data_IF_882010289476
#
_entry.id   IF_882010289476
#
_cell.length_a   1.000
_cell.length_b   1.000
_cell.length_c   1.000
_cell.angle_alpha   90.00
_cell.angle_beta   90.00
_cell.angle_gamma   90.00
#
_symmetry.space_group_name_H-M   'P 1'
#
loop_
_entity.id
_entity.type
_entity.pdbx_description
1 polymer ?
#
# COMPACT_ATOMS: atom_id res chain seq x y z
N UNK A 1 12.47 -16.30 18.26
CA UNK A 1 13.45 -15.14 18.39
C UNK A 1 14.19 -14.72 16.95
N UNK A 2 13.07 -13.45 16.84
CA UNK A 2 13.05 -13.11 15.01
C UNK A 2 14.76 -11.62 15.33
N UNK A 3 15.77 -12.25 14.32
CA UNK A 3 16.75 -11.27 14.20
C UNK A 3 16.63 -10.36 13.05
N UNK A 4 16.55 -8.98 12.52
CA UNK A 4 16.24 -7.80 11.80
C UNK A 4 17.42 -7.17 11.88
N UNK A 5 18.13 -7.53 10.50
CA UNK A 5 19.48 -6.50 10.05
C UNK A 5 18.84 -5.14 8.91
N UNK A 6 19.67 -4.41 8.86
CA UNK A 6 19.21 -3.60 8.60
C UNK A 6 18.31 -3.47 7.02
N UNK A 7 19.43 -4.14 6.55
CA UNK A 7 18.69 -4.35 5.02
C UNK A 7 17.43 -5.38 4.97
N UNK A 8 17.26 -6.24 6.16
CA UNK A 8 15.62 -6.58 5.81
C UNK A 8 15.27 -5.52 6.43
N UNK A 9 15.64 -4.72 7.03
CA UNK A 9 14.23 -3.66 7.86
C UNK A 9 13.62 -3.15 6.43
N UNK A 10 14.73 -2.80 5.64
CA UNK A 10 14.68 -1.55 4.43
C UNK A 10 13.88 -2.51 3.45
N UNK A 11 13.88 -3.54 3.34
CA UNK A 11 13.36 -4.55 2.65
C UNK A 11 11.77 -4.97 2.99
N UNK A 12 11.94 -5.04 3.99
CA UNK A 12 10.57 -5.18 4.87
C UNK A 12 9.19 -3.79 4.56
N UNK A 13 10.04 -2.63 4.86
CA UNK A 13 9.33 -1.21 5.17
C UNK A 13 9.21 -1.45 3.03
N UNK A 14 9.77 -2.04 2.45
CA UNK A 14 9.51 -1.22 0.91
C UNK A 14 8.38 -2.48 0.20
N UNK A 15 9.06 -3.81 0.78
CA UNK A 15 7.19 -4.46 0.95
C UNK A 15 5.73 -4.29 1.86
N UNK A 16 5.78 -3.44 2.65
CA UNK A 16 5.00 -3.29 3.01
C UNK A 16 4.11 -2.09 2.24
N UNK A 17 4.80 -0.83 2.28
CA UNK A 17 4.42 0.12 0.68
C UNK A 17 4.15 -0.35 -0.49
N UNK A 18 5.10 -1.36 -0.89
CA UNK A 18 4.01 -2.14 -2.15
C UNK A 18 3.00 -2.54 -2.08
N UNK A 19 2.90 -3.62 -1.03
CA UNK A 19 1.74 -5.04 -0.77
C UNK A 19 0.42 -3.56 -0.67
N UNK A 20 0.84 -2.73 -0.13
CA UNK A 20 -0.16 -1.27 0.39
C UNK A 20 -0.88 -1.12 -1.17
N UNK A 21 -0.24 -0.50 -1.91
CA UNK A 21 -0.57 -0.28 -3.19
C UNK A 21 -1.16 -0.95 -4.36
N UNK A 22 -0.28 -2.31 -4.22
CA UNK A 22 -1.30 -3.70 -4.78
C UNK A 22 -2.81 -3.84 -4.16
N UNK A 23 -2.82 -3.75 -3.35
CA UNK A 23 -3.85 -4.21 -2.49
C UNK A 23 -5.11 -2.92 -2.89
N UNK A 24 -4.83 -1.85 -3.03
CA UNK A 24 -5.62 -1.01 -3.95
C UNK A 24 -5.73 -0.91 -5.04
N UNK A 25 -4.89 -1.15 -5.42
CA UNK A 25 -5.23 -1.61 -7.40
C UNK A 25 -6.02 -2.82 -7.72
N UNK A 26 -5.34 -3.72 -6.98
CA UNK A 26 -5.81 -4.98 -7.18
C UNK A 26 -8.37 -5.05 -6.70
N UNK A 27 -8.20 -4.33 -5.49
CA UNK A 27 -9.20 -3.44 -5.19
C UNK A 27 -10.14 -2.64 -6.07
N UNK A 28 -9.52 -1.99 -6.88
CA UNK A 28 -9.94 -1.33 -7.86
C UNK A 28 -10.24 -2.14 -9.17
N UNK A 29 -9.66 -2.78 -9.26
CA UNK A 29 -9.64 -4.11 -10.77
C UNK A 29 -10.64 -5.04 -10.21
N UNK A 30 -10.87 -5.29 -9.32
CA UNK A 30 -12.34 -6.48 -9.14
C UNK A 30 -13.51 -5.62 -9.02
N UNK A 31 -13.42 -4.12 -8.85
CA UNK A 31 -15.23 -3.57 -9.45
C UNK A 31 -15.22 -3.12 -10.75
N UNK A 32 -13.77 -3.07 -11.41
CA UNK A 32 -13.77 -2.37 -12.59
C UNK A 32 -14.45 -3.37 -13.74
N UNK A 33 -14.66 -2.25 -14.62
CA UNK A 33 -15.29 -3.03 -16.07
C UNK A 33 -14.10 -2.52 -17.24
N UNK A 34 -14.29 -3.53 -18.47
CA UNK A 34 -13.26 -3.26 -19.35
C UNK A 34 -13.43 -3.20 -20.35
N UNK A 35 -13.08 -2.09 -21.34
CA UNK A 35 -13.39 -1.75 -22.61
C UNK A 35 -12.58 -1.17 -23.40
N UNK A 36 -12.71 -0.91 -24.87
CA UNK A 36 -12.25 -0.26 -25.40
C UNK A 36 -12.34 1.56 -25.69
N UNK A 37 -11.34 2.16 -25.68
CA UNK A 37 -11.40 3.88 -25.57
C UNK A 37 -10.79 4.04 -27.13
N UNK A 38 -11.09 4.86 -28.23
CA UNK A 38 -10.45 5.85 -29.00
C UNK A 38 -9.65 6.85 -28.69
N UNK A 39 -8.40 6.92 -29.08
CA UNK A 39 -7.81 8.12 -28.75
C UNK A 39 -8.19 9.69 -29.63
N UNK A 40 -9.13 10.53 -29.21
CA UNK A 40 -9.71 11.55 -29.87
C UNK A 40 -8.68 12.27 -29.68
N UNK A 41 -9.37 13.74 -30.82
CA UNK A 41 -7.53 14.94 -30.75
C UNK A 41 -8.11 15.92 -29.82
N UNK A 42 -7.71 16.42 -28.80
CA UNK A 42 -8.17 17.52 -28.16
C UNK A 42 -7.55 18.59 -28.74
N UNK A 43 -8.61 19.52 -29.09
CA UNK A 43 -8.50 21.37 -29.51
C UNK A 43 -9.02 21.63 -27.92
N UNK A 44 -7.72 22.15 -27.34
CA UNK A 44 -7.96 23.11 -26.94
C UNK A 44 -7.83 24.66 -27.41
N UNK A 45 -8.81 25.38 -27.45
CA UNK A 45 -8.99 26.96 -27.49
C UNK A 45 -7.67 27.23 -27.10
N UNK A 46 -6.66 28.35 -28.03
CA UNK A 46 -5.32 28.97 -28.01
C UNK A 46 -5.17 29.75 -26.47
N UNK A 47 -4.97 29.11 -25.33
CA UNK A 47 -4.00 30.16 -24.33
C UNK A 47 -3.05 30.75 -24.53
N UNK A 48 -2.97 31.81 -24.08
CA UNK A 48 -2.31 32.96 -24.33
C UNK A 48 -0.45 32.62 -24.81
N UNK A 49 -0.09 31.46 -24.56
CA UNK A 49 1.36 31.15 -24.44
C UNK A 49 1.74 30.04 -25.15
N UNK A 50 1.21 29.84 -26.04
CA UNK A 50 1.90 29.22 -27.05
C UNK A 50 2.56 27.72 -26.64
N UNK A 51 1.99 26.54 -25.74
CA UNK A 51 2.40 25.39 -25.60
C UNK A 51 1.77 24.67 -25.69
N UNK A 52 1.17 23.81 -26.66
CA UNK A 52 0.11 23.06 -26.70
C UNK A 52 0.79 21.65 -26.13
N UNK A 53 0.72 21.39 -24.45
CA UNK A 53 1.01 20.53 -24.18
C UNK A 53 -0.49 19.97 -23.50
N UNK A 54 -1.28 19.37 -24.83
CA UNK A 54 -2.55 18.51 -24.78
C UNK A 54 -2.77 17.69 -24.36
N UNK A 55 -3.56 16.89 -23.14
CA UNK A 55 -3.49 15.29 -22.76
C UNK A 55 -4.09 14.81 -23.74
N UNK A 56 -3.81 13.41 -24.16
CA UNK A 56 -4.58 12.18 -25.19
C UNK A 56 -6.27 12.11 -24.12
N UNK A 57 -6.86 12.73 -25.42
CA UNK A 57 -8.12 12.72 -24.74
C UNK A 57 -8.83 10.98 -24.88
N UNK A 58 -9.27 10.12 -24.29
CA UNK A 58 -9.74 8.77 -24.91
C UNK A 58 -11.20 8.93 -24.60
N UNK A 59 -12.18 8.56 -25.58
CA UNK A 59 -13.52 8.46 -25.48
C UNK A 59 -13.64 6.78 -25.65
N UNK A 60 -14.92 6.67 -24.88
CA UNK A 60 -15.35 5.06 -25.02
C UNK A 60 -16.75 5.22 -24.82
N UNK A 61 -17.68 4.04 -25.13
CA UNK A 61 -19.35 4.25 -25.14
C UNK A 61 -19.33 3.54 -23.94
N UNK A 62 -20.27 3.75 -22.74
CA UNK A 62 -20.85 3.05 -21.76
C UNK A 62 -22.28 3.80 -21.22
N UNK A 63 -23.07 2.82 -21.48
CA UNK A 63 -24.40 2.79 -21.11
C UNK A 63 -25.35 4.24 -21.85
N UNK A 64 -25.21 3.78 -23.13
CA UNK A 64 -24.95 5.22 -24.22
C UNK A 64 -25.14 6.39 -24.23
N UNK A 65 -23.92 6.37 -23.45
CA UNK A 65 -23.00 8.09 -23.30
C UNK A 65 -21.58 7.12 -23.35
N UNK A 66 -21.37 8.53 -24.33
CA UNK A 66 -20.00 8.80 -24.58
C UNK A 66 -19.15 9.66 -23.38
N UNK A 67 -18.19 8.64 -22.44
CA UNK A 67 -17.37 9.13 -22.02
C UNK A 67 -16.19 9.62 -22.32
N UNK A 68 -15.46 10.72 -21.78
CA UNK A 68 -14.04 11.11 -22.00
C UNK A 68 -13.31 11.52 -20.93
N UNK A 69 -11.97 10.67 -20.98
CA UNK A 69 -10.89 11.34 -19.92
C UNK A 69 -9.62 11.63 -20.60
N UNK A 70 -9.18 12.21 -19.32
CA UNK A 70 -7.88 12.68 -20.15
C UNK A 70 -6.79 11.32 -20.44
N UNK A 71 -6.23 11.21 -20.86
CA UNK A 71 -4.96 10.06 -20.94
C UNK A 71 -3.76 10.81 -20.57
N UNK A 72 -2.52 9.34 -20.09
CA UNK A 72 -1.26 9.79 -19.53
C UNK A 72 -0.62 10.64 -20.29
N UNK A 73 -0.12 12.08 -19.78
CA UNK A 73 0.46 12.95 -20.87
C UNK A 73 1.98 12.27 -21.24
N UNK A 74 2.29 11.39 -20.34
CA UNK A 74 4.04 10.72 -20.62
C UNK A 74 4.13 9.92 -22.08
N UNK A 75 2.78 9.20 -22.65
CA UNK A 75 2.60 8.34 -23.84
C UNK A 75 2.18 9.21 -24.90
N UNK A 76 2.92 8.81 -25.90
CA UNK A 76 2.58 9.15 -27.16
C UNK A 76 1.63 8.65 -28.06
N UNK A 77 0.15 8.46 -27.96
CA UNK A 77 -0.65 8.16 -28.37
C UNK A 77 -0.85 8.84 -30.13
N UNK A 78 -1.52 7.78 -31.09
CA UNK A 78 -1.73 7.96 -32.12
C UNK A 78 -3.13 8.66 -32.31
N UNK A 79 -3.60 9.72 -32.82
CA UNK A 79 -4.96 9.64 -32.85
C UNK A 79 -5.71 8.63 -33.50
N UNK A 80 -7.02 8.54 -33.21
CA UNK A 80 -7.60 7.27 -34.29
C UNK A 80 -7.02 5.55 -33.32
N UNK A 81 -6.42 5.63 -32.24
CA UNK A 81 -5.82 4.27 -31.74
C UNK A 81 -6.60 4.26 -30.80
N UNK A 82 -6.90 2.87 -30.82
CA UNK A 82 -7.72 1.79 -29.52
C UNK A 82 -6.71 1.78 -28.53
N UNK A 83 -7.55 1.86 -27.67
CA UNK A 83 -6.44 1.48 -26.20
C UNK A 83 -7.12 0.61 -25.17
N UNK A 84 -6.76 0.01 -24.62
CA UNK A 84 -7.26 -1.32 -23.49
C UNK A 84 -7.70 0.29 -22.61
N UNK A 85 -8.87 0.30 -22.26
CA UNK A 85 -9.67 0.97 -20.97
C UNK A 85 -10.31 0.45 -20.15
N UNK A 86 -9.86 0.42 -18.70
CA UNK A 86 -10.68 -0.01 -17.30
C UNK A 86 -11.50 1.15 -16.33
N UNK A 87 -12.72 1.32 -16.11
CA UNK A 87 -13.20 2.28 -15.60
C UNK A 87 -14.03 1.55 -14.46
N UNK A 88 -14.43 2.59 -13.55
CA UNK A 88 -15.52 1.63 -12.55
C UNK A 88 -17.17 2.37 -13.18
N UNK A 89 -18.29 1.09 -13.79
CA UNK A 89 -19.73 1.61 -13.95
C UNK A 89 -20.19 2.81 -12.51
N UNK A 90 -19.53 3.00 -11.72
CA UNK A 90 -20.55 4.21 -11.01
C UNK A 90 -20.25 5.51 -11.44
N UNK A 91 -18.86 5.07 -11.58
CA UNK A 91 -17.94 6.68 -11.73
C UNK A 91 -17.10 6.62 -13.04
N UNK A 92 -17.65 6.43 -14.25
CA UNK A 92 -17.23 6.02 -15.72
C UNK A 92 -16.13 6.74 -15.95
N UNK A 93 -16.13 8.26 -15.40
CA UNK A 93 -15.03 9.42 -15.72
C UNK A 93 -14.15 9.03 -14.80
N UNK A 94 -13.88 8.35 -13.92
CA UNK A 94 -12.32 7.73 -13.26
C UNK A 94 -11.60 6.34 -13.91
N UNK A 95 -11.87 7.21 -15.34
CA UNK A 95 -11.15 5.62 -16.32
C UNK A 95 -9.98 6.22 -16.21
N UNK A 96 -9.10 4.78 -16.56
CA UNK A 96 -7.71 4.42 -16.87
C UNK A 96 -7.50 3.65 -18.03
N UNK A 97 -5.94 4.03 -18.95
CA UNK A 97 -5.39 3.03 -19.84
C UNK A 97 -5.02 1.95 -19.07
N UNK A 98 -5.23 0.52 -19.59
CA UNK A 98 -4.88 -0.55 -18.72
C UNK A 98 -3.77 -0.82 -19.70
N UNK A 99 -2.77 -0.04 -19.42
CA UNK A 99 -1.60 -0.23 -19.71
C UNK A 99 -0.52 -0.11 -18.77
N UNK A 100 0.91 -1.06 -18.88
CA UNK A 100 1.89 -0.63 -17.35
C UNK A 100 2.25 0.90 -17.06
N UNK A 101 2.60 1.42 -17.91
CA UNK A 101 2.50 2.80 -17.77
C UNK A 101 1.26 3.75 -17.81
N UNK A 102 -0.15 3.39 -18.25
CA UNK A 102 -0.98 4.28 -18.13
C UNK A 102 -1.33 3.87 -16.03
N UNK A 103 -1.88 2.80 -15.97
CA UNK A 103 -2.29 2.41 -14.81
C UNK A 103 -0.84 2.28 -13.43
N UNK A 104 -0.27 1.39 -13.64
CA UNK A 104 0.54 0.78 -12.68
C UNK A 104 1.38 2.27 -12.32
N UNK A 105 2.46 2.78 -13.40
CA UNK A 105 3.49 3.53 -13.06
C UNK A 105 3.06 4.73 -12.37
N UNK A 106 2.73 5.52 -12.79
CA UNK A 106 2.26 6.72 -12.21
C UNK A 106 2.20 6.30 -10.31
N UNK A 107 1.15 5.19 -9.87
CA UNK A 107 1.17 4.87 -8.50
C UNK A 107 2.67 4.21 -7.75
N UNK A 108 3.31 3.88 -8.69
CA UNK A 108 4.49 3.01 -7.95
C UNK A 108 5.40 4.53 -8.04
N UNK A 109 5.35 5.56 -9.24
CA UNK A 109 6.51 7.02 -8.32
C UNK A 109 5.44 7.11 -7.04
N UNK A 110 5.03 7.29 -7.05
CA UNK A 110 4.08 7.75 -5.73
C UNK A 110 4.92 6.60 -4.25
N UNK A 111 5.44 6.13 -4.89
CA UNK A 111 5.65 5.02 -3.51
C UNK A 111 6.81 5.27 -3.53
N UNK A 112 7.65 6.38 -4.05
CA UNK A 112 9.46 6.46 -4.55
C UNK A 112 9.23 7.46 -2.60
N UNK A 113 8.50 8.32 -2.42
CA UNK A 113 8.66 9.19 -1.31
C UNK A 113 8.37 8.94 0.02
N UNK A 114 7.57 7.88 0.31
CA UNK A 114 7.65 6.90 1.52
C UNK A 114 8.79 5.89 1.74
N UNK A 115 9.32 5.35 0.94
CA UNK A 115 9.97 4.51 0.72
C UNK A 115 11.51 5.49 0.87
N UNK A 116 11.78 6.71 0.47
CA UNK A 116 12.81 7.74 0.71
C UNK A 116 13.16 7.90 2.25
N UNK A 117 11.55 8.09 2.73
CA UNK A 117 11.33 8.98 4.03
C UNK A 117 11.70 7.60 4.90
N UNK A 118 11.10 6.83 4.48
CA UNK A 118 11.36 5.11 5.42
C UNK A 118 12.70 4.83 5.66
N UNK A 119 13.44 4.64 4.07
CA UNK A 119 15.15 4.71 4.50
C UNK A 119 15.77 5.74 5.30
N UNK A 120 15.16 7.18 5.10
CA UNK A 120 16.33 7.93 5.65
C UNK A 120 15.69 7.57 7.42
N UNK A 121 15.02 7.27 7.84
CA UNK A 121 15.04 6.80 8.94
C UNK A 121 15.86 5.85 9.35
N UNK A 122 15.33 4.45 8.57
CA UNK A 122 16.36 3.15 8.84
C UNK A 122 17.87 4.00 9.06
N UNK A 123 18.37 4.32 7.80
CA UNK A 123 19.82 4.57 7.90
C UNK A 123 20.54 5.38 8.43
N UNK A 124 19.32 6.57 9.34
CA UNK A 124 19.80 7.43 10.54
C UNK A 124 20.10 7.11 11.71
N UNK A 125 19.41 6.04 12.15
CA UNK A 125 18.88 6.02 13.66
C UNK A 125 19.68 4.55 13.76
N UNK A 126 19.72 3.45 12.26
CA UNK A 126 20.33 1.84 12.68
C UNK A 126 21.34 2.05 12.31
N UNK A 127 22.75 1.46 12.66
CA UNK A 127 24.37 1.43 12.72
C UNK A 127 23.98 0.20 11.88
N UNK A 128 25.14 0.21 10.95
CA UNK A 128 25.21 -1.21 9.97
C UNK A 128 25.67 -2.67 10.92
N UNK A 129 25.76 -2.78 12.07
CA UNK A 129 26.08 -3.99 13.08
C UNK A 129 24.49 -3.98 14.35
N UNK A 130 23.61 -3.57 14.14
CA UNK A 130 22.76 -3.26 15.29
C UNK A 130 21.67 -4.09 14.16
N UNK A 131 21.28 -4.95 15.23
CA UNK A 131 20.38 -5.96 14.71
C UNK A 131 19.05 -6.09 16.17
N UNK A 132 17.91 -5.45 15.02
CA UNK A 132 16.55 -5.57 16.17
C UNK A 132 16.31 -6.95 16.65
N UNK A 133 16.09 -7.40 17.99
CA UNK A 133 15.60 -8.50 18.48
C UNK A 133 14.46 -8.50 18.92
N UNK A 134 13.35 -9.09 18.10
CA UNK A 134 11.52 -8.68 18.26
C UNK A 134 11.83 -10.31 19.22
N UNK A 135 11.61 -10.13 20.60
CA UNK A 135 11.21 -11.65 21.47
C UNK A 135 9.85 -11.40 21.13
N UNK A 136 8.73 -12.05 20.74
CA UNK A 136 7.45 -12.73 21.01
C UNK A 136 7.69 -13.34 22.67
N UNK A 137 8.37 -12.38 24.03
CA UNK A 137 7.81 -13.41 25.27
C UNK A 137 6.32 -13.11 25.06
N UNK A 138 5.37 -14.19 25.19
CA UNK A 138 4.20 -13.96 25.55
C UNK A 138 4.28 -13.56 27.19
N UNK A 139 3.73 -12.49 27.81
CA UNK A 139 3.87 -12.29 29.23
C UNK A 139 2.87 -13.71 29.46
N UNK A 140 3.28 -14.72 30.21
CA UNK A 140 2.64 -15.65 30.79
C UNK A 140 2.54 -15.16 32.26
N UNK A 141 1.55 -15.13 32.50
CA UNK A 141 0.33 -14.92 32.82
C UNK A 141 0.94 -15.39 34.63
N UNK A 142 1.67 -14.78 35.42
CA UNK A 142 2.03 -15.32 36.39
C UNK A 142 0.81 -15.74 37.05
N UNK A 143 0.75 -17.49 36.76
CA UNK A 143 -0.70 -17.48 37.47
C UNK A 143 -0.39 -17.84 38.57
N UNK A 144 -0.82 -17.02 39.68
CA UNK A 144 -0.44 -16.71 41.49
C UNK A 144 -0.91 -18.50 41.84
N UNK A 145 0.32 -19.05 42.43
CA UNK A 145 -0.19 -20.02 43.13
C UNK A 145 0.26 -19.69 44.19
N UNK A 146 -1.11 -19.33 44.59
CA UNK A 146 -1.71 -19.16 45.93
C UNK A 146 -1.47 -19.94 46.91
N UNK A 147 -0.44 -19.50 48.04
CA UNK A 147 -0.01 -20.08 49.43
C UNK A 147 -0.79 -20.37 49.84
N UNK A 148 -1.02 -21.51 49.97
CA UNK A 148 -2.35 -22.39 50.77
C UNK A 148 -1.61 -23.52 51.50
N UNK A 149 -0.58 -22.45 52.36
CA UNK A 149 0.45 -23.64 53.24
C UNK A 149 0.77 -23.56 54.88
N UNK A 150 -0.24 -22.17 54.91
CA UNK A 150 -0.13 -21.36 56.37
C UNK A 150 -1.15 -21.78 57.63
N UNK A 151 -2.20 -22.60 57.00
CA UNK A 151 -3.15 -23.58 58.50
C UNK A 151 -3.00 -24.56 58.95
N UNK A 152 -1.38 -25.81 58.12
CA UNK A 152 -1.46 -26.56 59.28
C UNK A 152 -0.24 -26.67 60.02
N UNK A 153 0.33 -25.34 61.19
CA UNK A 153 0.99 -26.46 62.43
C UNK A 153 0.84 -25.01 62.91
N UNK A 154 -0.05 -24.92 64.32
CA UNK A 154 0.17 -24.55 65.39
C UNK A 154 -0.86 -25.58 66.54
N UNK A 155 -0.09 -25.91 67.53
CA UNK A 155 -0.17 -26.28 68.90
C UNK A 155 -0.40 -27.97 69.02
N UNK A 156 0.49 -28.39 69.33
CA UNK A 156 0.75 -29.92 69.75
C UNK A 156 2.38 -29.28 70.38
N UNK A 157 2.30 -28.41 71.74
CA UNK A 157 2.63 -27.92 72.55
C UNK A 157 2.67 -29.45 74.20
N UNK A 158 3.84 -30.59 74.06
CA UNK A 158 3.56 -31.49 75.02
C UNK A 158 3.75 -31.05 76.62
N UNK A 159 3.06 -31.75 77.30
CA UNK A 159 3.51 -31.96 78.89
C UNK A 159 4.93 -32.81 79.54
N UNK A 160 5.05 -32.17 80.11
CA UNK A 160 6.61 -32.89 80.67
C UNK A 160 6.45 -32.95 81.91
N UNK A 161 5.90 -34.42 82.79
CA UNK A 161 5.96 -34.91 84.07
C UNK A 161 7.39 -34.67 84.90
N UNK A 162 7.35 -34.17 85.96
CA UNK A 162 8.36 -34.10 86.85
C UNK A 162 7.23 -34.83 88.22
#
# INVERSE_FOLDING_TARGET
MLKLSRSKLLLLSALIILIYYFINRISYINKAEFTTGMVVPFYELPDWNNSNIGSPVIAFAHANTLVKFEGTQYLKYKEGETVPVIFNSEQPQDAYIFTFMGYWYSGLIWCIWPLMITSGLILGFIRKNQNIIISLKYPLIKKGKKEEKSLMHSDGLGKKYV
#
